data_IF_368240041982
#
_entry.id   IF_368240041982
#
_cell.length_a   1.000
_cell.length_b   1.000
_cell.length_c   1.000
_cell.angle_alpha   90.00
_cell.angle_beta   90.00
_cell.angle_gamma   90.00
#
_symmetry.space_group_name_H-M   'P 1'
#
loop_
_entity.id
_entity.type
_entity.pdbx_description
1 polymer ?
#
# COMPACT_ATOMS: atom_id res chain seq x y z
N UNK A 1 -23.01 -1.06 -2.64
CA UNK A 1 -21.43 -1.78 -3.71
C UNK A 1 -21.11 -2.24 -2.88
N UNK A 2 -20.54 -3.70 -2.79
CA UNK A 2 -19.91 -4.80 -1.99
C UNK A 2 -18.47 -3.72 -2.24
N UNK A 3 -17.37 -4.11 -1.26
CA UNK A 3 -16.33 -4.19 -1.03
C UNK A 3 -15.00 -5.15 -1.29
N UNK A 4 -13.99 -5.25 -2.01
CA UNK A 4 -12.68 -6.09 -2.22
C UNK A 4 -11.64 -5.62 -1.38
N UNK A 5 -10.94 -6.49 -0.48
CA UNK A 5 -9.68 -5.44 -0.01
C UNK A 5 -8.46 -6.88 -0.50
N UNK A 6 -7.84 -6.38 -1.63
CA UNK A 6 -6.86 -7.27 -1.68
C UNK A 6 -5.37 -6.79 -1.15
N UNK A 7 -5.17 -8.08 0.00
CA UNK A 7 -3.77 -8.02 0.70
C UNK A 7 -3.19 -9.06 1.07
N UNK A 8 -2.24 -9.25 1.69
CA UNK A 8 -1.28 -10.04 2.00
C UNK A 8 -1.03 -10.20 3.79
N UNK A 9 -0.54 -11.86 3.92
CA UNK A 9 -0.62 -11.86 5.46
C UNK A 9 0.16 -11.84 5.88
N UNK A 10 0.01 -11.60 7.55
CA UNK A 10 1.30 -11.54 8.56
C UNK A 10 1.22 -13.12 9.12
N UNK A 11 2.47 -13.95 8.43
CA UNK A 11 3.10 -14.69 8.54
C UNK A 11 4.40 -15.27 8.41
N UNK A 12 5.28 -16.43 9.33
CA UNK A 12 6.81 -16.61 9.30
C UNK A 12 7.09 -17.30 7.92
N UNK A 13 5.70 -17.50 7.15
CA UNK A 13 6.15 -18.57 5.82
C UNK A 13 5.73 -18.22 4.83
N UNK A 14 6.36 -18.27 3.29
CA UNK A 14 5.98 -17.92 2.21
C UNK A 14 4.80 -17.70 1.92
N UNK A 15 3.91 -18.81 2.37
CA UNK A 15 2.37 -18.74 1.74
C UNK A 15 1.35 -17.27 2.39
N UNK A 16 2.25 -16.82 4.06
CA UNK A 16 1.56 -14.77 4.00
C UNK A 16 2.04 -14.37 3.15
N UNK A 17 3.35 -14.25 2.64
CA UNK A 17 3.49 -13.55 1.35
C UNK A 17 2.99 -13.29 0.01
N UNK A 18 1.56 -13.96 -0.19
CA UNK A 18 0.87 -14.08 -1.19
C UNK A 18 -0.63 -12.95 -1.61
N UNK A 19 -0.86 -13.17 -2.61
CA UNK A 19 -2.06 -12.11 -2.61
C UNK A 19 -3.48 -13.06 -1.91
N UNK A 20 -4.00 -12.51 -1.37
CA UNK A 20 -5.52 -12.89 -0.43
C UNK A 20 -5.94 -12.11 -1.06
N UNK A 21 -7.00 -12.16 -1.26
CA UNK A 21 -8.87 -11.25 -1.19
C UNK A 21 -9.91 -11.60 0.41
N UNK A 22 -10.25 -10.17 0.24
CA UNK A 22 -11.24 -10.44 1.37
C UNK A 22 -12.25 -9.35 0.99
N UNK A 23 -14.06 -9.28 1.48
CA UNK A 23 -14.84 -8.87 1.11
C UNK A 23 -15.71 -8.35 2.04
N UNK A 24 -16.12 -7.22 1.84
CA UNK A 24 -16.96 -6.54 2.42
C UNK A 24 -18.12 -6.17 1.95
N UNK A 25 -19.34 -6.41 2.56
CA UNK A 25 -21.19 -5.77 2.11
C UNK A 25 -21.27 -4.29 2.32
N UNK A 26 -20.45 -3.84 3.61
CA UNK A 26 -20.70 -2.28 3.99
C UNK A 26 -19.46 -1.91 4.37
N UNK A 27 -18.24 -2.23 4.08
CA UNK A 27 -17.20 -1.70 4.29
C UNK A 27 -16.97 -2.37 5.57
N UNK A 28 -17.56 -2.29 6.79
CA UNK A 28 -17.17 -2.31 8.25
C UNK A 28 -16.68 -4.06 8.70
N UNK A 29 -17.72 -5.37 7.96
CA UNK A 29 -17.33 -6.67 8.25
C UNK A 29 -16.20 -6.88 7.27
N UNK A 30 -15.58 -7.61 7.49
CA UNK A 30 -14.56 -8.29 6.27
C UNK A 30 -14.50 -10.02 6.91
N UNK A 31 -14.55 -10.11 4.95
CA UNK A 31 -14.86 -11.96 5.01
C UNK A 31 -13.73 -12.56 4.15
N UNK A 32 -12.84 -13.75 4.76
CA UNK A 32 -11.80 -14.24 4.04
C UNK A 32 -12.69 -14.53 2.75
N UNK A 33 -11.87 -14.50 1.25
CA UNK A 33 -12.42 -15.30 0.25
C UNK A 33 -11.52 -16.85 0.17
N UNK A 34 -11.75 -17.24 -0.67
CA UNK A 34 -11.11 -18.51 -0.91
C UNK A 34 -10.93 -19.42 0.04
N UNK A 35 -11.49 -19.73 1.24
CA UNK A 35 -11.81 -20.42 2.14
C UNK A 35 -9.97 -20.07 3.01
N UNK A 36 -9.76 -18.62 2.88
CA UNK A 36 -8.67 -17.86 3.33
C UNK A 36 -7.38 -18.84 3.23
N UNK A 37 -6.95 -19.20 1.61
CA UNK A 37 -6.11 -19.36 0.92
C UNK A 37 -5.89 -18.37 -0.51
N UNK A 38 -4.15 -17.91 -0.63
CA UNK A 38 -4.23 -16.95 -1.53
C UNK A 38 -5.19 -17.19 -2.81
N UNK A 39 -5.22 -15.98 -3.64
CA UNK A 39 -6.01 -16.47 -4.70
C UNK A 39 -4.90 -16.08 -5.66
N UNK A 40 -3.84 -15.23 -5.57
CA UNK A 40 -2.85 -15.65 -6.55
C UNK A 40 -1.26 -15.54 -5.51
N UNK A 41 -0.44 -16.38 -6.58
CA UNK A 41 0.84 -16.81 -5.58
C UNK A 41 1.82 -16.69 -6.57
N UNK A 42 3.43 -16.16 -6.21
CA UNK A 42 4.40 -15.88 -6.49
C UNK A 42 4.99 -16.78 -6.86
N UNK A 43 5.39 -17.01 -8.55
CA UNK A 43 6.56 -18.09 -9.03
C UNK A 43 7.89 -17.35 -9.26
N UNK A 44 7.67 -16.43 -9.68
CA UNK A 44 8.77 -15.09 -10.50
C UNK A 44 9.70 -14.31 -9.09
N UNK A 45 10.49 -14.19 -9.59
CA UNK A 45 11.52 -13.48 -8.89
C UNK A 45 12.01 -13.86 -7.27
N UNK A 46 11.29 -13.08 -6.22
CA UNK A 46 11.70 -13.56 -4.90
C UNK A 46 10.87 -14.49 -4.36
N UNK A 47 9.36 -15.04 -5.27
CA UNK A 47 8.87 -15.64 -4.88
C UNK A 47 8.06 -15.28 -3.59
N UNK A 48 7.26 -14.07 -3.57
CA UNK A 48 6.93 -12.93 -2.78
C UNK A 48 5.80 -11.84 -3.21
N UNK A 49 4.66 -11.54 -2.66
CA UNK A 49 3.86 -10.66 -2.98
C UNK A 49 3.51 -9.87 -1.64
N UNK A 50 3.92 -8.70 -1.22
CA UNK A 50 3.80 -7.90 -0.34
C UNK A 50 3.46 -6.27 -1.11
N UNK A 51 2.76 -5.52 -0.24
CA UNK A 51 2.17 -4.91 -0.56
C UNK A 51 0.91 -4.74 -1.63
N UNK A 52 -0.05 -4.86 -1.42
CA UNK A 52 -1.07 -5.47 -3.14
C UNK A 52 -1.26 -4.00 -3.20
N UNK A 53 -1.58 -4.00 -4.27
CA UNK A 53 -1.92 -2.82 -5.26
C UNK A 53 -3.30 -3.35 -6.11
N UNK A 54 -4.80 -2.58 -6.27
CA UNK A 54 -5.37 -3.34 -7.14
C UNK A 54 -6.27 -2.02 -7.44
N UNK A 55 -6.01 -1.52 -8.87
CA UNK A 55 -7.34 -0.57 -9.66
C UNK A 55 -7.91 -1.00 -10.34
N UNK A 56 -8.87 -0.71 -10.51
CA UNK A 56 -9.99 -1.05 -11.83
C UNK A 56 -9.55 0.35 -12.60
N UNK A 57 -9.48 -0.21 -14.01
CA UNK A 57 -8.88 0.09 -15.24
C UNK A 57 -10.48 0.87 -15.89
N UNK A 58 -10.16 1.84 -16.41
CA UNK A 58 -11.52 2.77 -17.85
C UNK A 58 -12.12 1.40 -18.58
N UNK A 59 -11.61 0.50 -18.81
CA UNK A 59 -12.42 -0.59 -19.73
C UNK A 59 -12.89 -1.68 -18.34
N UNK A 60 -13.53 -1.63 -17.00
CA UNK A 60 -13.69 -2.20 -16.29
C UNK A 60 -12.88 -3.56 -15.79
N UNK A 61 -11.39 -3.53 -16.60
CA UNK A 61 -10.58 -4.94 -16.06
C UNK A 61 -9.80 -4.47 -15.14
N UNK A 62 -9.46 -5.23 -14.44
CA UNK A 62 -8.39 -5.02 -12.93
C UNK A 62 -6.85 -4.98 -13.60
N UNK A 63 -5.93 -4.06 -12.60
CA UNK A 63 -4.57 -4.44 -12.68
C UNK A 63 -4.15 -5.04 -11.22
N UNK A 64 -3.71 -6.16 -10.39
CA UNK A 64 -2.90 -6.03 -9.94
C UNK A 64 -1.43 -5.91 -9.78
N UNK A 65 -0.72 -5.09 -8.69
CA UNK A 65 0.73 -5.19 -8.74
C UNK A 65 1.13 -5.68 -7.07
N UNK A 66 2.17 -5.85 -6.87
CA UNK A 66 3.19 -6.01 -6.30
C UNK A 66 4.58 -5.80 -6.05
N UNK A 67 4.79 -5.62 -4.55
CA UNK A 67 6.23 -5.58 -4.23
C UNK A 67 6.95 -7.25 -4.31
N UNK A 68 7.85 -7.50 -5.28
CA UNK A 68 8.91 -8.55 -5.25
C UNK A 68 9.38 -8.71 -3.83
N UNK A 69 8.99 -9.40 -3.11
CA UNK A 69 9.70 -9.22 -1.86
C UNK A 69 9.22 -10.63 -0.75
N UNK A 70 9.78 -11.36 -0.81
CA UNK A 70 9.67 -12.22 0.38
C UNK A 70 10.55 -12.15 1.55
N UNK A 71 9.84 -11.88 2.68
CA UNK A 71 10.75 -11.03 4.40
C UNK A 71 10.70 -12.82 4.60
N UNK A 72 9.88 -13.87 4.79
CA UNK A 72 10.10 -14.97 5.22
C UNK A 72 11.25 -16.02 4.47
N UNK A 73 11.52 -15.56 3.45
CA UNK A 73 12.78 -16.09 2.77
C UNK A 73 14.34 -15.60 3.16
N UNK A 74 14.32 -14.36 4.18
CA UNK A 74 14.90 -13.04 4.46
C UNK A 74 15.41 -13.34 5.76
N UNK A 75 14.72 -14.45 6.93
CA UNK A 75 15.21 -14.48 8.24
C UNK A 75 16.47 -14.86 8.03
N UNK A 76 17.72 -14.71 8.96
CA UNK A 76 18.80 -15.79 9.47
C UNK A 76 17.74 -16.84 10.26
N UNK A 77 18.91 -17.79 10.60
CA UNK A 77 19.00 -18.25 11.84
C UNK A 77 18.34 -18.24 12.93
N UNK A 78 18.40 -17.13 13.65
CA UNK A 78 17.70 -16.25 14.46
C UNK A 78 16.48 -15.60 14.26
N UNK A 79 15.67 -15.76 13.45
CA UNK A 79 14.92 -15.05 12.96
C UNK A 79 15.09 -13.37 13.00
N UNK A 80 16.52 -12.99 12.59
CA UNK A 80 16.71 -11.17 11.78
C UNK A 80 16.56 -10.90 10.54
N UNK A 81 16.15 -10.49 10.26
CA UNK A 81 16.42 -9.44 8.91
C UNK A 81 17.19 -8.09 8.71
N UNK A 82 18.52 -8.17 7.74
CA UNK A 82 19.51 -7.72 7.30
C UNK A 82 18.81 -6.31 6.70
N UNK A 83 18.18 -5.56 7.04
CA UNK A 83 17.42 -4.59 6.14
C UNK A 83 18.16 -3.53 5.42
N UNK A 84 19.26 -3.46 6.01
CA UNK A 84 20.09 -2.83 5.20
C UNK A 84 20.78 -3.58 4.06
N UNK A 85 20.66 -4.32 3.96
CA UNK A 85 21.00 -5.31 2.45
C UNK A 85 19.43 -5.62 1.83
N UNK A 86 18.55 -5.70 2.67
CA UNK A 86 16.88 -5.53 1.60
C UNK A 86 16.67 -4.13 1.12
N UNK A 87 17.11 -3.35 1.68
CA UNK A 87 16.89 -2.01 0.98
C UNK A 87 18.12 -1.56 0.09
N UNK A 88 19.29 -2.28 -0.04
CA UNK A 88 20.28 -2.03 -1.20
C UNK A 88 20.83 -2.59 -2.19
N UNK A 89 19.95 -3.99 -2.17
CA UNK A 89 19.82 -5.29 -2.79
C UNK A 89 18.84 -5.87 -3.02
N UNK A 90 17.54 -5.53 -2.79
CA UNK A 90 15.98 -5.46 -3.43
C UNK A 90 15.97 -6.27 -4.69
N UNK A 91 14.88 -6.77 -5.13
CA UNK A 91 14.16 -6.67 -6.38
C UNK A 91 13.94 -5.55 -6.99
N UNK A 92 14.21 -4.65 -8.31
CA UNK A 92 13.98 -3.86 -8.90
C UNK A 92 12.69 -4.16 -10.20
N UNK A 93 12.11 -5.14 -9.51
CA UNK A 93 10.95 -5.90 -10.19
C UNK A 93 9.60 -5.47 -9.10
N UNK A 94 8.36 -5.19 -10.01
CA UNK A 94 7.12 -5.12 -9.37
C UNK A 94 6.53 -5.72 -10.16
N UNK A 95 6.09 -7.26 -9.49
CA UNK A 95 4.79 -8.39 -9.97
C UNK A 95 4.14 -7.71 -10.51
N UNK A 96 3.24 -8.33 -11.33
CA UNK A 96 1.98 -7.76 -11.95
C UNK A 96 0.97 -8.82 -12.78
N UNK A 97 -0.30 -8.57 -12.67
CA UNK A 97 -1.55 -9.44 -12.89
C UNK A 97 -2.68 -8.59 -13.60
N UNK A 98 -3.09 -9.12 -14.65
CA UNK A 98 -4.78 -8.32 -15.04
C UNK A 98 -5.34 -9.55 -15.38
N UNK A 99 -6.90 -9.11 -15.13
CA UNK A 99 -7.95 -9.44 -14.58
C UNK A 99 -9.21 -8.74 -15.23
N UNK A 100 -10.08 -9.77 -15.74
CA UNK A 100 -11.42 -9.01 -15.94
C UNK A 100 -12.45 -9.21 -15.02
N UNK A 101 -12.23 -10.14 -14.13
CA UNK A 101 -13.94 -10.40 -12.94
C UNK A 101 -13.17 -11.13 -11.79
N UNK A 102 -12.60 -10.60 -11.64
CA UNK A 102 -11.59 -11.06 -10.31
C UNK A 102 -11.35 -12.54 -9.90
N UNK A 103 -10.96 -13.66 -10.86
CA UNK A 103 -11.88 -14.99 -10.68
C UNK A 103 -10.34 -15.17 -11.84
N UNK A 104 -9.83 -15.51 -12.93
CA UNK A 104 -9.44 -15.67 -14.03
C UNK A 104 -8.58 -14.83 -14.32
N UNK A 105 -6.76 -14.70 -14.10
CA UNK A 105 -5.89 -13.97 -13.98
C UNK A 105 -5.25 -14.12 -15.06
N UNK A 106 -4.49 -13.35 -15.56
CA UNK A 106 -3.35 -13.55 -16.68
C UNK A 106 -1.95 -14.77 -16.03
N UNK A 107 -1.03 -14.87 -16.97
CA UNK A 107 0.40 -14.94 -16.46
C UNK A 107 0.89 -14.00 -15.73
N UNK A 108 1.33 -14.53 -14.59
CA UNK A 108 2.57 -13.66 -13.48
C UNK A 108 3.33 -12.60 -14.80
N UNK A 109 3.35 -11.43 -14.49
CA UNK A 109 4.56 -10.98 -15.13
C UNK A 109 5.31 -10.30 -14.16
N UNK A 110 6.95 -10.39 -14.17
CA UNK A 110 8.01 -9.25 -13.52
C UNK A 110 8.16 -8.16 -14.76
N UNK A 111 7.86 -7.17 -14.30
CA UNK A 111 8.43 -5.43 -14.60
C UNK A 111 9.68 -4.96 -14.16
N UNK A 112 10.56 -4.65 -15.02
CA UNK A 112 11.58 -4.03 -14.30
C UNK A 112 11.96 -2.10 -14.84
N UNK A 113 11.44 -1.34 -14.11
CA UNK A 113 11.49 -0.35 -13.98
C UNK A 113 12.92 0.37 -14.30
N UNK A 114 14.04 -0.36 -14.74
CA UNK A 114 15.03 0.34 -15.75
C UNK A 114 15.82 1.02 -15.02
N UNK A 115 16.12 1.17 -13.23
CA UNK A 115 16.84 1.91 -13.28
C UNK A 115 17.84 1.36 -11.92
N UNK A 116 19.13 0.64 -12.81
CA UNK A 116 20.56 -0.21 -11.91
C UNK A 116 20.26 0.58 -10.53
N UNK A 117 20.37 2.06 -10.89
CA UNK A 117 20.78 2.23 -8.96
C UNK A 117 19.73 2.52 -8.28
N UNK A 118 18.83 1.84 -8.21
CA UNK A 118 17.62 1.77 -7.02
C UNK A 118 18.06 0.40 -6.29
N UNK A 119 18.15 0.63 -4.95
CA UNK A 119 17.79 -0.70 -4.40
C UNK A 119 17.09 -1.34 -3.94
N UNK A 120 15.81 -0.76 -4.08
CA UNK A 120 14.61 -2.06 -3.98
C UNK A 120 13.53 -1.16 -4.69
N UNK A 121 12.45 -1.71 -4.94
CA UNK A 121 10.84 -1.02 -5.42
C UNK A 121 10.11 -1.76 -4.30
N UNK A 122 9.04 -0.78 -3.65
CA UNK A 122 8.61 -1.04 -2.75
C UNK A 122 7.04 -0.67 -2.29
N UNK A 123 6.19 -0.93 -2.13
CA UNK A 123 4.90 -0.22 -1.77
C UNK A 123 4.29 0.03 -2.98
N UNK A 124 4.14 -0.50 -4.21
CA UNK A 124 3.80 0.31 -5.01
C UNK A 124 2.20 0.62 -5.11
N UNK A 125 1.99 1.55 -5.28
CA UNK A 125 0.10 2.24 -5.99
C UNK A 125 0.18 2.66 -7.13
N UNK A 126 -0.94 2.65 -7.60
CA UNK A 126 -1.53 3.29 -8.85
C UNK A 126 -2.74 4.62 -8.71
N UNK A 127 -2.47 5.33 -9.07
CA UNK A 127 -3.54 6.64 -9.24
C UNK A 127 -3.77 6.72 -10.69
N UNK A 128 -5.15 6.81 -11.05
CA UNK A 128 -5.53 7.48 -12.57
C UNK A 128 -5.54 8.80 -12.80
N UNK A 129 -4.93 8.92 -13.24
CA UNK A 129 -4.67 10.81 -13.51
C UNK A 129 -5.52 11.22 -14.70
N UNK A 130 -6.76 11.68 -14.32
CA UNK A 130 -7.78 12.04 -15.42
C UNK A 130 -7.17 13.28 -16.21
N UNK A 131 -6.68 13.82 -16.07
CA UNK A 131 -5.69 14.97 -16.81
C UNK A 131 -5.39 14.96 -17.98
N UNK A 132 -4.30 13.97 -17.78
CA UNK A 132 -3.65 13.45 -18.62
C UNK A 132 -4.16 12.07 -19.37
N UNK A 133 -5.13 11.53 -18.79
CA UNK A 133 -5.31 10.03 -19.29
C UNK A 133 -4.88 8.83 -19.63
N UNK A 134 -3.93 9.20 -17.94
CA UNK A 134 -2.48 7.92 -17.63
C UNK A 134 -3.02 7.73 -16.21
N UNK A 135 -2.34 6.32 -16.33
CA UNK A 135 -1.93 5.72 -14.77
C UNK A 135 -0.70 6.48 -14.29
N UNK A 136 -0.54 6.97 -13.15
CA UNK A 136 0.48 7.10 -12.21
C UNK A 136 1.26 5.78 -11.65
N UNK A 137 2.15 5.21 -11.54
CA UNK A 137 2.44 4.53 -10.88
C UNK A 137 3.62 4.77 -9.42
N UNK A 138 3.56 4.50 -8.48
CA UNK A 138 4.55 5.25 -7.48
C UNK A 138 5.07 4.23 -6.77
N UNK A 139 6.28 4.51 -6.04
CA UNK A 139 6.35 3.29 -5.16
C UNK A 139 7.71 3.69 -4.06
N UNK A 140 7.93 3.32 -3.35
CA UNK A 140 9.60 3.63 -2.34
C UNK A 140 10.53 3.23 -2.89
N UNK A 141 11.32 3.64 -2.91
CA UNK A 141 13.64 3.55 -3.16
C UNK A 141 14.72 3.97 -2.72
N UNK A 142 15.39 3.28 -2.22
CA UNK A 142 16.54 3.78 -1.80
C UNK A 142 17.31 3.97 -3.48
N UNK A 143 18.54 4.77 -3.28
CA UNK A 143 19.55 5.01 -4.42
C UNK A 143 20.72 4.80 -4.25
N UNK A 144 21.60 4.55 -5.22
CA UNK A 144 23.09 4.58 -5.00
C UNK A 144 23.94 5.35 -4.78
N UNK A 145 23.17 6.67 -5.50
CA UNK A 145 23.86 7.73 -5.05
C UNK A 145 24.34 8.10 -3.44
N UNK A 146 23.31 8.14 -2.54
CA UNK A 146 23.50 8.30 -1.31
C UNK A 146 23.19 6.91 -0.02
N UNK A 147 24.12 6.01 -1.27
CA UNK A 147 24.32 4.77 -0.45
C UNK A 147 23.55 3.73 0.20
N UNK A 148 21.96 3.48 -0.63
CA UNK A 148 21.17 3.41 0.10
C UNK A 148 20.78 3.95 1.53
N UNK A 149 20.74 5.02 1.98
CA UNK A 149 20.33 5.63 3.09
C UNK A 149 19.39 6.17 3.13
N UNK A 150 18.97 6.67 2.35
CA UNK A 150 17.19 7.80 2.16
C UNK A 150 16.69 7.05 1.27
N UNK A 151 15.18 6.43 1.75
CA UNK A 151 14.30 6.21 0.65
C UNK A 151 12.79 7.24 0.56
N UNK A 152 12.84 6.97 -0.62
CA UNK A 152 12.24 8.21 -1.32
C UNK A 152 11.05 8.05 -2.16
N UNK A 153 10.21 8.73 -2.52
CA UNK A 153 8.97 7.99 -3.23
C UNK A 153 9.09 8.49 -4.91
N UNK A 154 9.31 7.47 -6.05
CA UNK A 154 9.68 7.32 -7.51
C UNK A 154 8.31 7.13 -7.95
N UNK A 155 8.32 7.70 -9.13
CA UNK A 155 6.77 7.15 -10.34
C UNK A 155 7.61 6.95 -11.38
N UNK A 156 6.76 6.33 -12.29
CA UNK A 156 6.26 6.31 -13.57
C UNK A 156 4.80 6.16 -13.80
N UNK A 157 4.84 6.31 -15.51
CA UNK A 157 3.25 7.01 -15.78
C UNK A 157 2.87 5.53 -16.93
N UNK A 158 1.67 5.16 -16.80
CA UNK A 158 1.73 4.04 -17.88
C UNK A 158 -0.04 4.37 -18.61
N UNK A 159 -0.57 3.92 -19.89
CA UNK A 159 -1.47 4.15 -20.35
C UNK A 159 -2.69 2.95 -20.29
N UNK A 160 -1.74 1.73 -20.41
CA UNK A 160 -1.77 0.13 -20.68
C UNK A 160 -1.00 -0.52 -20.31
N UNK A 161 -0.46 -0.70 -19.11
CA UNK A 161 0.29 -1.10 -18.50
C UNK A 161 1.24 -2.35 -19.16
N UNK A 162 1.86 -2.23 -20.73
CA UNK A 162 2.65 -2.53 -21.14
C UNK A 162 3.62 -1.50 -21.31
N UNK A 163 3.53 -0.38 -21.68
CA UNK A 163 4.66 0.43 -21.75
C UNK A 163 4.99 1.65 -20.40
N UNK A 164 6.02 1.59 -20.24
CA UNK A 164 5.88 2.63 -18.52
C UNK A 164 7.05 3.78 -19.06
N UNK A 165 6.85 4.80 -18.35
CA UNK A 165 7.63 6.02 -18.65
C UNK A 165 9.17 6.05 -17.75
N UNK A 166 10.30 6.78 -17.91
CA UNK A 166 11.33 6.21 -17.44
C UNK A 166 11.05 7.19 -15.86
N UNK A 167 11.30 5.98 -14.62
CA UNK A 167 11.58 6.36 -13.48
C UNK A 167 11.62 7.96 -13.33
N UNK A 168 11.38 8.76 -12.55
CA UNK A 168 11.31 9.96 -11.55
C UNK A 168 11.15 10.03 -10.40
N UNK A 169 11.97 10.50 -9.42
CA UNK A 169 11.62 11.05 -8.10
C UNK A 169 10.15 11.92 -8.09
N UNK A 170 9.54 11.36 -7.39
CA UNK A 170 8.24 12.33 -7.20
C UNK A 170 7.75 13.06 -6.06
N UNK A 171 8.68 12.00 -4.48
CA UNK A 171 8.26 13.39 -3.26
C UNK A 171 9.14 12.36 -3.13
N UNK A 172 10.06 13.24 -1.87
CA UNK A 172 10.65 13.23 -1.02
C UNK A 172 11.25 14.10 0.32
N UNK A 173 11.53 13.85 1.39
CA UNK A 173 11.29 14.59 2.56
C UNK A 173 12.87 14.38 3.39
N UNK A 174 13.25 15.30 4.50
CA UNK A 174 14.74 15.30 5.14
C UNK A 174 14.33 13.97 5.87
N UNK A 175 13.05 13.03 6.45
CA UNK A 175 13.45 11.52 6.66
C UNK A 175 13.26 10.78 5.52
N UNK A 176 13.07 9.68 5.94
CA UNK A 176 12.81 8.33 4.86
C UNK A 176 10.99 8.44 4.80
N UNK A 177 11.06 8.23 3.56
CA UNK A 177 9.26 8.37 3.55
C UNK A 177 9.00 7.10 2.66
N UNK A 178 8.30 6.08 2.98
CA UNK A 178 7.47 4.98 1.92
C UNK A 178 5.81 4.75 2.06
N UNK A 179 5.27 3.85 1.72
CA UNK A 179 3.82 3.22 1.38
C UNK A 179 3.42 4.59 1.64
N UNK A 180 3.41 5.16 -0.16
CA UNK A 180 2.83 6.68 -0.39
C UNK A 180 1.42 6.20 -0.97
N UNK A 181 0.26 7.01 -0.72
CA UNK A 181 -1.05 6.30 -0.90
C UNK A 181 -1.94 8.17 -1.96
N UNK A 182 -2.22 7.92 -2.38
CA UNK A 182 -2.78 9.07 -2.75
C UNK A 182 -4.21 8.98 -3.99
N UNK A 183 -5.22 10.07 -3.01
CA UNK A 183 -6.47 10.10 -3.56
C UNK A 183 -6.58 11.59 -4.06
N UNK A 184 -7.74 11.72 -4.73
CA UNK A 184 -8.48 13.21 -5.42
C UNK A 184 -10.08 13.18 -4.51
N UNK A 185 -9.95 14.48 -3.61
CA UNK A 185 -11.10 14.66 -3.07
C UNK A 185 -11.00 15.96 -3.49
N UNK A 186 -12.94 16.38 -4.32
CA UNK A 186 -12.68 17.88 -4.43
C UNK A 186 -11.46 18.14 -5.71
N UNK A 187 -11.33 19.36 -4.74
CA UNK A 187 -10.32 20.27 -5.89
C UNK A 187 -8.85 19.94 -5.25
N UNK A 188 -8.48 18.80 -4.01
CA UNK A 188 -7.30 18.34 -3.48
C UNK A 188 -7.08 17.04 -3.74
N UNK A 189 -5.62 16.50 -4.10
CA UNK A 189 -4.82 15.59 -3.81
C UNK A 189 -4.55 15.43 -2.09
N UNK A 190 -4.51 13.77 -1.71
CA UNK A 190 -4.30 13.90 -0.82
C UNK A 190 -3.20 12.56 -0.97
N UNK A 191 -2.07 12.80 -0.30
CA UNK A 191 -1.22 11.92 0.12
C UNK A 191 -0.83 11.75 1.22
N UNK A 192 -1.05 10.48 1.65
CA UNK A 192 -0.80 9.69 2.67
C UNK A 192 0.52 8.98 2.51
N UNK A 193 1.26 9.40 3.15
CA UNK A 193 2.84 8.04 3.09
C UNK A 193 3.37 8.12 5.30
N UNK A 194 4.34 6.58 5.34
CA UNK A 194 5.00 6.60 6.17
C UNK A 194 5.77 7.19 6.50
N UNK A 195 6.44 7.47 7.55
CA UNK A 195 7.63 8.44 7.91
C UNK A 195 8.61 7.08 8.82
N UNK A 196 9.53 6.88 8.18
CA UNK A 196 9.94 5.26 8.60
C UNK A 196 10.70 5.53 9.76
N UNK A 197 11.40 7.05 10.36
CA UNK A 197 11.69 6.87 11.35
C UNK A 197 10.77 6.49 13.29
N UNK A 198 11.41 6.31 13.90
CA UNK A 198 10.97 6.46 15.33
C UNK A 198 10.72 7.61 15.79
N UNK A 199 9.01 8.04 16.01
CA UNK A 199 8.15 6.56 16.07
C UNK A 199 7.56 6.15 14.67
N UNK A 200 7.12 5.31 13.81
CA UNK A 200 6.96 5.47 12.59
C UNK A 200 5.53 5.66 12.47
N UNK A 201 5.13 6.68 11.96
CA UNK A 201 3.55 7.25 11.92
C UNK A 201 3.27 7.51 10.79
N UNK A 202 2.04 7.23 10.07
CA UNK A 202 1.21 7.45 8.94
C UNK A 202 1.49 9.53 8.97
N UNK A 203 1.43 10.06 7.86
CA UNK A 203 2.24 11.47 7.39
C UNK A 203 0.54 11.70 6.59
N UNK A 204 0.35 12.81 6.06
CA UNK A 204 -0.55 13.07 5.82
C UNK A 204 -0.42 15.16 4.94
N UNK A 205 -0.59 14.93 3.68
CA UNK A 205 -0.09 16.26 2.70
C UNK A 205 -1.04 16.59 1.76
N UNK A 206 -1.23 17.80 1.43
CA UNK A 206 -2.08 18.18 0.35
C UNK A 206 -1.70 18.97 -0.84
N UNK A 207 -2.08 18.94 -1.77
CA UNK A 207 -2.18 19.70 -3.00
C UNK A 207 -3.24 19.93 -3.73
N UNK A 208 -3.03 21.09 -5.04
CA UNK A 208 -4.26 21.03 -5.88
C UNK A 208 -3.51 20.98 -7.38
N UNK A 209 -2.28 20.11 -7.09
CA UNK A 209 -1.95 19.58 -8.16
C UNK A 209 -1.05 18.24 -7.90
N UNK A 210 -1.12 17.05 -8.74
CA UNK A 210 -0.91 15.75 -8.75
C UNK A 210 0.23 15.62 -7.83
N UNK A 211 1.29 16.68 -9.18
CA UNK A 211 3.08 16.86 -9.00
C UNK A 211 3.36 17.54 -7.71
N UNK A 212 2.19 18.43 -7.03
CA UNK A 212 2.74 18.88 -5.69
C UNK A 212 2.82 20.71 -6.37
N UNK A 213 3.48 21.57 -5.48
CA UNK A 213 4.07 21.34 -4.13
C UNK A 213 3.23 20.58 -3.17
N UNK A 214 2.98 19.86 -2.05
CA UNK A 214 2.35 19.58 -1.32
C UNK A 214 2.62 20.48 -0.21
N UNK A 215 1.45 20.59 0.47
CA UNK A 215 1.73 20.98 2.34
C UNK A 215 1.60 19.69 2.98
N UNK A 216 2.14 19.82 4.24
CA UNK A 216 2.04 19.36 5.60
C UNK A 216 0.78 19.15 6.38
N UNK A 217 0.61 18.67 6.93
CA UNK A 217 -0.73 18.99 7.63
C UNK A 217 -0.38 18.01 9.27
N UNK A 218 -0.13 19.11 10.08
CA UNK A 218 0.50 19.13 10.67
C UNK A 218 -0.63 18.91 12.00
N UNK A 219 -1.76 19.03 11.98
CA UNK A 219 -2.78 18.51 12.60
C UNK A 219 -3.09 17.11 12.69
N UNK A 220 -3.05 16.33 11.32
CA UNK A 220 -3.13 14.81 11.33
C UNK A 220 -1.70 14.27 11.77
N UNK A 221 -0.56 14.78 12.24
CA UNK A 221 0.42 14.63 12.35
C UNK A 221 0.04 14.43 13.96
N UNK A 222 0.03 15.47 14.58
CA UNK A 222 0.01 15.14 15.89
C UNK A 222 -1.16 14.29 16.80
N UNK A 223 -2.45 14.40 15.89
CA UNK A 223 -3.19 13.07 16.03
C UNK A 223 -2.68 11.84 15.92
N UNK A 224 -2.21 11.27 14.74
CA UNK A 224 -0.91 10.31 15.07
C UNK A 224 -0.24 9.67 16.04
N UNK A 225 0.68 10.79 16.17
CA UNK A 225 1.73 10.81 17.39
C UNK A 225 1.18 10.53 18.78
N UNK A 226 0.20 10.89 18.96
CA UNK A 226 -0.68 10.57 20.01
C UNK A 226 -1.53 9.14 20.25
N UNK A 227 -2.17 8.53 19.13
CA UNK A 227 -2.56 7.34 18.83
C UNK A 227 -0.89 6.45 19.20
N UNK A 228 0.30 6.65 18.61
CA UNK A 228 1.55 5.39 18.68
C UNK A 228 1.63 5.92 20.46
N UNK A 229 1.71 7.10 20.91
CA UNK A 229 2.10 7.26 22.60
C UNK A 229 1.88 6.73 23.37
N UNK A 230 -0.38 5.81 22.81
CA UNK A 230 -0.63 4.96 23.64
C UNK A 230 0.21 3.65 23.64
N UNK A 231 0.93 3.01 23.15
CA UNK A 231 1.39 1.83 22.91
C UNK A 231 2.87 1.74 23.45
N UNK A 232 2.99 0.27 24.68
CA UNK A 232 4.23 0.21 25.02
C UNK A 232 5.41 0.12 24.20
N UNK A 233 5.43 -0.04 22.62
CA UNK A 233 6.19 -0.39 21.99
C UNK A 233 6.14 1.15 20.77
N UNK A 234 7.44 2.08 20.19
CA UNK A 234 7.00 2.98 19.35
C UNK A 234 6.37 2.14 18.11
N UNK A 235 5.14 2.55 18.10
CA UNK A 235 3.87 2.20 17.31
C UNK A 235 3.95 2.47 16.20
N UNK A 236 3.85 1.80 15.15
CA UNK A 236 4.19 1.98 13.73
C UNK A 236 3.09 1.93 13.07
N UNK A 237 2.41 2.54 12.40
CA UNK A 237 1.45 2.61 10.84
C UNK A 237 2.27 3.06 10.04
N UNK A 238 1.68 1.98 9.15
CA UNK A 238 2.10 1.86 7.69
C UNK A 238 0.79 1.41 6.72
N UNK A 239 1.30 1.61 5.23
CA UNK A 239 0.32 0.97 4.10
C UNK A 239 -0.95 1.37 4.30
N UNK A 240 -0.98 2.99 4.17
CA UNK A 240 -2.81 3.28 3.89
C UNK A 240 -3.32 3.22 2.75
N UNK A 241 -4.72 2.90 3.04
CA UNK A 241 -5.45 2.85 2.34
C UNK A 241 -6.93 3.30 2.50
N UNK A 242 -7.45 4.29 1.79
CA UNK A 242 -8.98 4.48 1.89
C UNK A 242 -9.78 4.45 0.80
N UNK A 243 -11.24 4.70 1.07
CA UNK A 243 -12.89 4.25 0.49
C UNK A 243 -13.77 4.93 1.60
N UNK A 244 -14.47 5.30 0.57
CA UNK A 244 -16.23 5.72 0.94
C UNK A 244 -16.34 4.78 1.53
N UNK A 245 -17.10 4.61 2.62
CA UNK A 245 -18.28 3.60 3.65
C UNK A 245 -19.80 4.33 2.75
N UNK A 246 -20.68 3.08 2.86
CA UNK A 246 -21.51 3.60 2.45
C UNK A 246 -22.47 4.70 2.80
N UNK A 247 -22.29 4.81 4.10
CA UNK A 247 -23.27 6.40 5.14
C UNK A 247 -22.14 7.24 4.74
N UNK A 248 -21.49 7.43 3.49
CA UNK A 248 -20.40 8.82 2.77
C UNK A 248 -19.46 9.15 3.79
N UNK A 249 -19.02 8.46 4.55
CA UNK A 249 -17.51 8.54 5.58
C UNK A 249 -17.00 8.51 5.29
N UNK A 250 -15.56 8.75 5.20
CA UNK A 250 -14.58 8.49 4.74
C UNK A 250 -13.41 7.60 5.90
N UNK A 251 -13.22 6.57 5.39
CA UNK A 251 -12.12 5.45 5.75
C UNK A 251 -10.42 5.19 5.67
N UNK A 252 -9.80 5.93 6.35
CA UNK A 252 -8.66 5.19 6.64
C UNK A 252 -8.23 4.84 6.84
N UNK A 253 -7.39 3.15 6.59
CA UNK A 253 -7.29 1.95 7.27
C UNK A 253 -5.69 2.15 7.08
N UNK A 254 -5.11 2.37 8.13
CA UNK A 254 -3.65 1.98 8.54
C UNK A 254 -3.26 0.36 8.90
N UNK A 255 -2.31 -0.01 8.01
CA UNK A 255 -1.33 -1.75 8.76
C UNK A 255 -0.58 -1.31 10.01
N UNK A 256 -1.17 -1.91 11.26
CA UNK A 256 -0.94 -1.47 12.21
C UNK A 256 0.13 -2.78 12.74
N UNK A 257 1.89 -2.62 12.79
CA UNK A 257 3.07 -3.52 13.17
C UNK A 257 3.56 -2.65 14.44
N UNK A 258 3.11 -2.61 15.44
CA UNK A 258 3.32 -1.29 16.55
C UNK A 258 3.41 -2.57 17.84
N UNK A 259 2.40 -3.78 17.97
CA UNK A 259 2.38 -4.99 18.96
C UNK A 259 2.89 -6.31 18.08
N UNK A 260 2.59 -7.12 19.14
CA UNK A 260 2.44 -8.29 19.10
C UNK A 260 2.07 -8.95 18.07
N UNK A 261 2.43 -9.70 17.57
CA UNK A 261 2.15 -10.40 16.20
C UNK A 261 0.75 -10.78 16.33
N UNK A 262 0.10 -11.63 16.62
CA UNK A 262 -1.01 -11.79 17.30
C UNK A 262 -2.38 -11.01 17.15
N UNK A 263 -1.63 -9.75 17.22
CA UNK A 263 -2.55 -8.30 16.94
C UNK A 263 -2.06 -7.45 15.75
N UNK A 264 -1.38 -7.69 15.15
CA UNK A 264 -0.94 -6.75 13.87
C UNK A 264 -2.12 -6.91 12.98
N UNK A 265 -2.21 -6.12 12.41
CA UNK A 265 -3.47 -5.98 11.10
C UNK A 265 -3.97 -4.62 10.88
N UNK A 266 -4.56 -4.31 10.47
CA UNK A 266 -5.33 -3.08 9.77
C UNK A 266 -6.20 -2.47 10.61
N UNK A 267 -5.53 -0.87 11.29
CA UNK A 267 -6.60 -0.61 12.04
C UNK A 267 -7.79 0.57 11.47
N UNK A 268 -8.75 1.09 11.37
CA UNK A 268 -9.56 1.75 10.77
C UNK A 268 -9.97 2.98 12.06
N UNK A 269 -9.68 3.96 10.57
CA UNK A 269 -9.76 5.74 11.10
C UNK A 269 -11.01 5.95 10.41
N UNK A 270 -11.70 6.78 10.66
CA UNK A 270 -13.36 7.59 9.90
C UNK A 270 -12.94 9.24 10.56
N UNK A 271 -13.55 9.86 9.02
CA UNK A 271 -13.65 11.05 8.87
C UNK A 271 -14.93 11.40 8.69
N UNK A 272 -15.78 12.09 9.00
CA UNK A 272 -17.28 12.31 8.71
C UNK A 272 -17.91 12.55 7.00
N UNK A 273 -16.15 13.16 6.71
CA UNK A 273 -16.58 13.83 4.98
C UNK A 273 -15.36 13.37 4.56
N UNK A 274 -15.25 12.84 3.30
CA UNK A 274 -14.33 12.98 2.36
C UNK A 274 -13.58 13.83 2.03
N UNK A 275 -12.05 13.95 2.43
CA UNK A 275 -11.54 15.47 2.11
C UNK A 275 -11.00 16.21 3.21
N UNK A 276 -12.10 15.40 4.57
CA UNK A 276 -11.66 16.20 5.81
C UNK A 276 -11.11 15.39 6.73
N UNK A 277 -9.80 15.81 6.95
CA UNK A 277 -8.74 14.82 7.91
C UNK A 277 -8.66 14.57 9.06
N UNK A 278 -9.92 14.84 9.87
CA UNK A 278 -10.43 14.59 11.11
C UNK A 278 -10.62 13.34 11.71
N UNK A 279 -10.16 12.00 11.13
CA UNK A 279 -9.91 11.12 11.58
C UNK A 279 -9.87 10.37 12.79
N UNK A 280 -10.55 9.92 13.67
CA UNK A 280 -10.55 9.19 14.68
C UNK A 280 -11.11 7.83 14.67
N UNK A 281 -10.29 7.03 15.06
CA UNK A 281 -9.87 5.54 15.33
C UNK A 281 -10.88 5.08 15.81
N UNK A 282 -11.45 3.97 15.04
CA UNK A 282 -12.79 3.08 14.93
C UNK A 282 -13.19 1.95 15.08
N UNK A 283 -11.72 0.88 15.80
CA UNK A 283 -11.63 0.00 15.88
C UNK A 283 -13.54 -0.81 15.88
N UNK A 284 -14.17 -0.25 17.08
CA UNK A 284 -15.05 -1.14 17.82
C UNK A 284 -16.34 -1.24 16.59
N UNK A 285 -16.13 -0.90 15.24
CA UNK A 285 -17.43 -0.83 14.37
C UNK A 285 -16.46 -1.54 13.10
N UNK A 286 -15.54 -1.86 13.13
CA UNK A 286 -15.14 -2.94 12.41
C UNK A 286 -14.51 -4.50 12.97
N UNK A 287 -15.18 -5.63 11.91
CA UNK A 287 -14.34 -6.62 12.22
C UNK A 287 -13.63 -7.23 10.85
N UNK A 288 -12.27 -7.41 11.18
CA UNK A 288 -10.80 -7.87 10.04
C UNK A 288 -11.14 -9.29 11.05
N UNK A 289 -10.68 -10.77 9.96
CA UNK A 289 -10.22 -11.85 10.08
C UNK A 289 -8.46 -11.12 10.19
N UNK A 290 -8.31 -12.10 11.60
CA UNK A 290 -6.52 -12.11 11.80
C UNK A 290 -5.36 -12.17 10.55
N UNK A 291 -4.45 -10.95 10.82
CA UNK A 291 -3.32 -10.78 10.10
C UNK A 291 -3.28 -10.11 8.35
N UNK A 292 -4.28 -9.46 8.23
CA UNK A 292 -4.58 -8.28 6.89
C UNK A 292 -3.63 -7.28 7.57
N UNK A 293 -2.46 -7.63 6.13
CA UNK A 293 -1.48 -6.81 5.81
C UNK A 293 -1.52 -5.80 4.95
N UNK A 294 -0.44 -4.86 4.79
CA UNK A 294 -0.53 -3.80 3.54
C UNK A 294 -0.97 -3.97 2.16
N UNK A 295 -2.16 -3.49 1.64
CA UNK A 295 -3.14 -3.92 0.90
C UNK A 295 -4.20 -2.41 0.45
N UNK A 296 -4.99 -2.75 -0.66
CA UNK A 296 -5.51 -1.89 -1.70
C UNK A 296 -7.24 -2.44 -0.99
N UNK A 297 -8.23 -1.43 -0.76
CA UNK A 297 -10.01 -1.64 -1.20
C UNK A 297 -10.28 -0.44 -2.28
N UNK A 298 -11.11 -1.83 -2.77
CA UNK A 298 -11.82 -0.99 -3.79
C UNK A 298 -13.28 -1.22 -3.82
N UNK A 299 -14.59 -0.68 -4.24
CA UNK A 299 -15.32 -0.60 -4.58
C UNK A 299 -15.63 -1.95 -6.02
N UNK A 300 -16.66 -2.99 -5.98
CA UNK A 300 -16.52 -3.75 -6.39
C UNK A 300 -18.39 -4.48 -6.69
N UNK A 301 -18.64 -4.36 -7.94
CA UNK A 301 -20.27 -4.68 -8.49
C UNK A 301 -20.48 -6.45 -7.61
N UNK A 302 -22.00 -6.72 -7.27
CA UNK A 302 -22.01 -8.01 -7.16
C UNK A 302 -22.25 -9.23 -7.26
N UNK A 303 -21.67 -8.92 -8.98
CA UNK A 303 -21.42 -9.84 -10.05
C UNK A 303 -19.65 -10.05 -9.61
N UNK A 304 -19.17 -9.28 -9.21
CA UNK A 304 -17.51 -9.69 -9.08
C UNK A 304 -17.35 -10.07 -7.52
#
# INVERSE_FOLDING_TARGET
MPYLFAHFKEKLTPDGEQVYFAKSKDGYHWEQTNDGNPVLSAHLGECGCRDVEIIRLKNNSFVILTTDLCIANRYDENYNIDWKKVNSSGSKNLRMWKTDDLVNFSDEKLIYFGRDDFGCLWASEIFYDELNDEYLIHWGSTVKEDNFSHMSIYCCTTKDFEAFTEPKLFFTKNNEILDSHIIKTRDLYHLFYKNAHNPGVNMHSTSKSLYGPYTHDEEFLQYMLSEVATFNKPGAYEGPTTYVLPDGKWCLMLDFFGCEKEKMGYVPFISDIPGDCNFKRADEKFSFPYGFKHGKVIEITDEE
#
